data_IF_174897049037
#
_entry.id   IF_174897049037
#
_cell.length_a   1.000
_cell.length_b   1.000
_cell.length_c   1.000
_cell.angle_alpha   90.00
_cell.angle_beta   90.00
_cell.angle_gamma   90.00
#
_symmetry.space_group_name_H-M   'P 1'
#
loop_
_entity.id
_entity.type
_entity.pdbx_description
1 polymer ?
#
# COMPACT_ATOMS: atom_id res chain seq x y z
N UNK A 1 20.56 29.65 -13.45
CA UNK A 1 19.60 29.98 -12.84
C UNK A 1 19.75 28.93 -11.98
N UNK A 2 18.80 28.79 -11.08
CA UNK A 2 19.43 28.15 -9.20
C UNK A 2 18.56 26.64 -9.25
N UNK A 3 19.15 25.91 -8.73
CA UNK A 3 19.28 24.84 -8.83
C UNK A 3 18.73 24.42 -7.57
N UNK A 4 17.55 24.56 -7.09
CA UNK A 4 16.85 24.49 -6.33
C UNK A 4 15.52 22.97 -6.50
N UNK A 5 16.29 21.81 -7.08
CA UNK A 5 15.63 20.92 -7.52
C UNK A 5 14.91 19.93 -5.95
N UNK A 6 14.08 20.23 -5.03
CA UNK A 6 13.63 20.39 -3.75
C UNK A 6 12.70 18.37 -4.75
N UNK A 7 13.49 17.92 -4.41
CA UNK A 7 13.05 16.18 -4.01
C UNK A 7 11.65 16.04 -2.75
N UNK A 8 10.62 16.81 -2.95
CA UNK A 8 9.92 16.50 -2.45
C UNK A 8 9.07 15.24 -2.38
N UNK A 9 8.73 14.60 -1.64
CA UNK A 9 7.83 13.42 -1.84
C UNK A 9 7.02 13.69 -1.73
N UNK A 10 6.32 12.51 -3.01
CA UNK A 10 5.00 13.34 -3.77
C UNK A 10 3.79 11.83 -3.47
N UNK A 11 2.62 12.09 -3.33
CA UNK A 11 1.45 11.44 -2.36
C UNK A 11 1.58 10.46 -3.91
N UNK A 12 1.53 9.26 -3.14
CA UNK A 12 1.50 7.85 -4.34
C UNK A 12 0.33 8.01 -5.17
N UNK A 13 -1.24 8.23 -4.65
CA UNK A 13 -2.28 8.42 -5.07
C UNK A 13 -2.39 9.25 -5.92
N UNK A 14 -2.26 10.58 -5.52
CA UNK A 14 -2.63 11.67 -6.20
C UNK A 14 -2.06 12.51 -6.74
N UNK A 15 -0.45 11.65 -6.93
CA UNK A 15 0.89 12.67 -7.54
C UNK A 15 0.91 14.40 -7.00
N UNK A 16 0.38 14.71 -5.78
CA UNK A 16 0.62 16.19 -5.61
C UNK A 16 1.57 16.42 -4.64
N UNK A 17 2.46 17.35 -4.42
CA UNK A 17 3.43 17.38 -3.37
C UNK A 17 3.15 17.52 -2.10
N UNK A 18 3.67 16.35 -0.79
CA UNK A 18 3.75 15.90 0.36
C UNK A 18 3.80 17.58 0.86
N UNK A 19 3.64 18.38 1.21
CA UNK A 19 3.85 19.38 1.92
C UNK A 19 3.36 19.64 3.72
N UNK A 20 2.69 18.80 4.12
CA UNK A 20 2.15 18.71 5.60
C UNK A 20 2.50 17.12 6.22
N UNK A 21 1.32 16.81 6.54
CA UNK A 21 1.11 15.82 7.69
C UNK A 21 0.90 14.58 6.60
N UNK A 22 1.65 13.71 6.78
CA UNK A 22 1.99 12.67 5.31
C UNK A 22 2.05 11.45 6.34
N UNK A 23 1.72 10.31 5.36
CA UNK A 23 1.97 8.91 5.99
C UNK A 23 3.08 7.69 5.29
N UNK A 24 4.28 7.38 5.61
CA UNK A 24 5.34 6.79 4.75
C UNK A 24 4.73 4.85 4.97
N UNK A 25 4.14 4.58 4.29
CA UNK A 25 4.42 3.27 4.34
C UNK A 25 4.30 2.47 2.72
N UNK A 26 5.26 1.20 3.09
CA UNK A 26 5.45 0.43 1.48
C UNK A 26 6.33 1.05 0.63
N UNK A 27 7.27 1.72 1.32
CA UNK A 27 8.11 2.82 0.49
C UNK A 27 7.71 4.05 -0.39
N UNK A 28 6.34 4.32 0.30
CA UNK A 28 5.28 5.37 -0.50
C UNK A 28 5.23 6.25 0.34
N UNK A 29 5.01 7.57 -0.18
CA UNK A 29 4.28 8.84 0.50
C UNK A 29 2.96 8.56 0.60
N UNK A 30 2.00 9.28 1.44
CA UNK A 30 0.28 9.50 1.12
C UNK A 30 0.47 10.86 1.85
N UNK A 31 -0.59 11.70 1.10
CA UNK A 31 -0.99 12.70 2.05
C UNK A 31 -2.40 12.32 2.98
N UNK A 32 -2.86 12.63 3.96
CA UNK A 32 -3.97 12.17 4.86
C UNK A 32 -5.43 11.99 4.05
N UNK A 33 -5.39 12.48 3.01
CA UNK A 33 -6.67 12.69 2.07
C UNK A 33 -6.79 11.27 1.52
N UNK A 34 -5.49 10.89 1.10
CA UNK A 34 -5.11 9.62 -0.15
C UNK A 34 -5.19 8.50 0.66
N UNK A 35 -4.58 8.44 2.07
CA UNK A 35 -4.37 7.44 2.78
C UNK A 35 -5.92 6.51 3.07
N UNK A 36 -6.09 5.81 1.99
CA UNK A 36 -7.13 5.44 2.08
C UNK A 36 -7.24 3.60 1.81
N UNK A 37 -8.34 2.97 2.25
CA UNK A 37 -8.21 1.74 1.74
C UNK A 37 -8.47 1.28 0.29
N UNK A 38 -7.35 1.19 -0.29
CA UNK A 38 -7.87 0.68 -1.84
C UNK A 38 -9.55 -0.20 -2.07
N UNK A 39 -9.79 -1.42 -1.15
CA UNK A 39 -11.41 -1.64 -1.25
C UNK A 39 -12.37 -1.01 -1.11
N UNK A 40 -12.46 -0.25 0.15
CA UNK A 40 -13.90 0.59 0.39
C UNK A 40 -13.43 2.08 0.61
N UNK A 41 -12.35 2.27 0.54
CA UNK A 41 -12.34 4.01 0.17
C UNK A 41 -12.34 4.55 1.85
N UNK A 42 -12.67 3.90 2.60
CA UNK A 42 -12.27 4.48 4.00
C UNK A 42 -11.08 5.05 4.56
N UNK A 43 -11.08 6.27 5.18
CA UNK A 43 -9.93 6.98 5.60
C UNK A 43 -9.16 6.34 6.38
N UNK A 44 -7.84 5.95 6.52
CA UNK A 44 -7.30 5.08 7.41
C UNK A 44 -6.32 6.48 8.16
N UNK A 45 -6.45 5.68 9.40
CA UNK A 45 -4.96 6.38 10.33
C UNK A 45 -3.88 6.08 10.61
N UNK A 46 -2.86 6.67 11.28
CA UNK A 46 -1.72 6.13 11.49
C UNK A 46 -1.42 4.95 12.60
N UNK A 47 -2.74 4.80 13.13
CA UNK A 47 -2.87 3.25 14.31
C UNK A 47 -3.61 2.70 13.41
N UNK A 48 -3.81 2.73 12.59
CA UNK A 48 -4.97 1.65 11.70
C UNK A 48 -4.11 1.01 10.91
N UNK A 49 -3.95 -0.71 11.95
CA UNK A 49 -3.07 -1.30 10.83
C UNK A 49 -3.79 -1.91 9.56
N UNK A 50 -2.74 -1.81 8.59
CA UNK A 50 -3.37 -1.92 7.37
C UNK A 50 -2.65 -3.11 6.32
N UNK A 51 -2.89 -3.56 5.43
CA UNK A 51 -2.23 -4.78 4.47
C UNK A 51 -1.61 -4.04 3.09
N UNK A 52 -0.66 -4.47 2.59
CA UNK A 52 -0.54 -3.69 1.00
C UNK A 52 -0.81 -4.81 0.11
N UNK A 53 -1.67 -4.06 -0.55
CA UNK A 53 -2.13 -4.97 -1.85
C UNK A 53 -2.04 -3.94 -3.24
N UNK A 54 -1.06 -4.66 -3.99
CA UNK A 54 -0.95 -3.32 -4.92
C UNK A 54 -0.02 -2.30 -4.84
N UNK A 55 0.90 -2.68 -3.94
CA UNK A 55 1.54 -1.19 -3.12
C UNK A 55 0.85 -0.17 -2.57
N UNK A 56 -0.76 -0.57 -2.57
CA UNK A 56 -2.39 0.41 -2.01
C UNK A 56 -2.04 -0.07 -0.42
N UNK A 57 -2.33 0.66 0.63
CA UNK A 57 -3.67 0.48 2.00
C UNK A 57 -4.19 -0.68 1.83
N UNK A 58 -4.44 -1.66 2.60
CA UNK A 58 -6.11 -2.22 2.59
C UNK A 58 -6.33 -2.60 3.96
N UNK A 59 -7.47 -1.99 4.24
CA UNK A 59 -7.66 -2.49 5.95
C UNK A 59 -7.82 -4.00 6.13
N UNK A 60 -7.92 -4.42 7.20
CA UNK A 60 -8.16 -5.68 7.78
C UNK A 60 -9.51 -6.41 7.45
N UNK A 61 -10.34 -5.45 7.69
CA UNK A 61 -12.01 -6.07 7.51
C UNK A 61 -12.18 -6.56 6.17
N UNK A 62 -11.44 -5.57 5.06
CA UNK A 62 -11.38 -5.73 3.69
C UNK A 62 -10.61 -7.31 3.14
N UNK A 63 -9.42 -7.37 3.48
CA UNK A 63 -8.22 -8.37 3.53
C UNK A 63 -8.65 -9.64 4.38
N UNK A 64 -9.84 -9.95 5.31
CA UNK A 64 -10.33 -10.69 6.20
C UNK A 64 -11.73 -11.25 4.96
N UNK A 65 -12.26 -10.37 4.35
CA UNK A 65 -13.36 -10.80 3.48
C UNK A 65 -13.29 -11.77 2.95
N UNK A 66 -14.36 -13.12 2.62
CA UNK A 66 -14.13 -14.20 2.18
C UNK A 66 -13.62 -14.64 0.57
N UNK A 67 -13.89 -13.67 0.25
CA UNK A 67 -13.77 -13.58 -1.50
C UNK A 67 -11.87 -12.93 -1.39
N UNK A 68 -11.98 -11.75 -0.88
CA UNK A 68 -10.55 -11.29 -1.13
C UNK A 68 -9.47 -12.33 -0.10
N UNK A 69 -10.03 -12.75 0.96
CA UNK A 69 -9.27 -13.88 1.83
C UNK A 69 -8.26 -15.59 1.20
N UNK A 70 -9.27 -15.61 0.40
CA UNK A 70 -9.25 -16.71 -1.10
C UNK A 70 -8.53 -16.59 -2.07
N UNK A 71 -8.58 -15.28 -2.09
CA UNK A 71 -7.38 -15.56 -3.53
C UNK A 71 -5.97 -15.19 -3.36
N UNK A 72 -5.78 -14.38 -2.35
CA UNK A 72 -4.45 -13.57 -1.23
C UNK A 72 -4.05 -15.80 -0.98
N UNK A 73 -4.46 -16.27 -0.49
CA UNK A 73 -4.22 -17.49 0.50
C UNK A 73 -3.84 -18.38 -0.88
N UNK A 74 -4.47 -18.55 -2.22
CA UNK A 74 -3.95 -19.44 -3.43
C UNK A 74 -2.90 -18.79 -3.84
N UNK A 75 -2.76 -17.02 -3.82
CA UNK A 75 -1.46 -16.87 -4.79
C UNK A 75 0.34 -16.62 -4.09
N UNK A 76 0.42 -16.85 -2.72
CA UNK A 76 0.97 -16.76 -1.23
C UNK A 76 1.49 -19.03 -1.45
N UNK A 77 0.17 -19.70 -1.79
CA UNK A 77 0.48 -20.40 -2.08
C UNK A 77 1.60 -21.07 -3.67
N UNK A 78 1.11 -20.69 -4.27
CA UNK A 78 2.00 -20.91 -5.85
C UNK A 78 2.56 -20.06 -5.76
N UNK A 79 2.95 -18.79 -5.54
CA UNK A 79 4.39 -18.38 -4.60
C UNK A 79 5.61 -19.24 -4.46
N UNK A 80 5.25 -20.25 -2.84
CA UNK A 80 5.73 -21.13 -2.16
C UNK A 80 6.09 -22.45 -2.85
N UNK A 81 5.38 -22.45 -3.86
CA UNK A 81 5.30 -23.77 -4.58
C UNK A 81 6.52 -23.50 -5.67
N UNK A 82 6.44 -22.29 -6.12
CA UNK A 82 7.70 -21.82 -7.47
C UNK A 82 9.09 -21.91 -6.67
N UNK A 83 9.16 -21.47 -5.15
CA UNK A 83 10.64 -20.73 -4.70
C UNK A 83 10.86 -22.78 -4.70
N UNK A 84 10.00 -23.64 -4.24
CA UNK A 84 10.58 -24.49 -3.87
C UNK A 84 10.82 -25.53 -5.26
N UNK A 85 10.44 -24.97 -6.44
CA UNK A 85 10.77 -25.95 -8.01
C UNK A 85 12.21 -25.42 -7.90
N UNK A 86 12.46 -24.05 -7.91
CA UNK A 86 13.80 -23.44 -8.15
C UNK A 86 14.83 -23.93 -7.33
N UNK A 87 14.82 -24.92 -6.31
CA UNK A 87 15.85 -24.84 -5.58
C UNK A 87 16.07 -26.59 -5.28
N UNK A 88 15.49 -26.88 -6.37
CA UNK A 88 15.50 -28.18 -6.93
C UNK A 88 16.52 -28.27 -8.13
#
# INVERSE_FOLDING_TARGET
MNKYQIFGDYCHRCTRGLTGESVRLFSKGWCRQCYRCIACDKQLDHKDRVLEWDMRPMCKKCFYQKDFYKIVKQATKEEKNRSKVENK
#
